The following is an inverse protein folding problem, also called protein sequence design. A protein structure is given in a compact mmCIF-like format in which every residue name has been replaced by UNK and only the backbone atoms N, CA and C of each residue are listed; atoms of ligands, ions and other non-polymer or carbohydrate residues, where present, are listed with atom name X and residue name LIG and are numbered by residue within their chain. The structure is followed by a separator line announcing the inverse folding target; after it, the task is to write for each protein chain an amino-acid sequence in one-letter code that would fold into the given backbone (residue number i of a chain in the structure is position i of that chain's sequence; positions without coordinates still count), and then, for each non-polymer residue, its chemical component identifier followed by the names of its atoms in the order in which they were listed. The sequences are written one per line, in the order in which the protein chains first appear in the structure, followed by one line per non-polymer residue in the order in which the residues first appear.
data_IF_776639139480
#
_entry.id   IF_776639139480
#
_cell.length_a   1.000
_cell.length_b   1.000
_cell.length_c   1.000
_cell.angle_alpha   90.00
_cell.angle_beta   90.00
_cell.angle_gamma   90.00
#
_symmetry.space_group_name_H-M   'P 1'
#
loop_
_entity.id
_entity.type
_entity.pdbx_description
1 polymer ?
#
# COMPACT_ATOMS: atom_id res chain seq x y z
N UNK A 1 19.34 -11.50 17.63
CA UNK A 1 18.91 -11.59 16.00
C UNK A 1 17.48 -12.11 16.17
N UNK A 2 16.99 -13.27 17.28
CA UNK A 2 15.69 -13.50 17.23
C UNK A 2 14.56 -12.57 17.97
N UNK A 3 15.28 -11.63 18.38
CA UNK A 3 14.50 -10.39 19.22
C UNK A 3 14.07 -9.24 18.45
N UNK A 4 14.90 -8.67 17.32
CA UNK A 4 14.69 -8.00 16.83
C UNK A 4 13.27 -8.48 15.36
N UNK A 5 13.22 -9.49 14.66
CA UNK A 5 12.13 -10.18 14.44
C UNK A 5 10.71 -10.24 14.94
N UNK A 6 10.89 -10.42 16.19
CA UNK A 6 9.55 -10.41 17.01
C UNK A 6 9.01 -8.90 17.20
N UNK A 7 10.02 -7.79 16.96
CA UNK A 7 9.53 -6.35 17.14
C UNK A 7 9.15 -5.84 16.27
N UNK A 8 9.61 -6.17 14.96
CA UNK A 8 8.83 -6.61 13.40
C UNK A 8 7.68 -7.04 13.06
N UNK A 9 7.66 -7.94 13.89
CA UNK A 9 6.24 -8.88 13.58
C UNK A 9 5.34 -8.16 14.37
N UNK A 10 5.48 -7.70 15.66
CA UNK A 10 3.99 -7.12 16.19
C UNK A 10 4.05 -5.65 15.68
N UNK A 11 4.69 -4.64 15.23
CA UNK A 11 4.88 -3.28 14.84
C UNK A 11 4.47 -3.30 13.87
N UNK A 12 4.14 -4.31 12.40
CA UNK A 12 3.73 -4.02 11.27
C UNK A 12 2.22 -4.82 11.47
N UNK A 13 1.78 -5.48 12.17
CA UNK A 13 0.44 -5.98 12.36
C UNK A 13 -0.42 -4.50 13.47
N UNK A 14 0.22 -3.88 13.81
CA UNK A 14 -0.82 -3.14 14.38
C UNK A 14 -0.68 -1.62 13.70
N UNK A 15 0.30 -1.73 12.68
CA UNK A 15 -0.36 -0.30 11.49
C UNK A 15 -0.80 -1.10 10.28
N UNK A 16 -1.18 -2.26 10.21
CA UNK A 16 -1.78 -2.80 8.66
C UNK A 16 -3.41 -2.67 9.16
N UNK A 17 -3.69 -2.85 10.59
CA UNK A 17 -5.15 -2.77 10.90
C UNK A 17 -5.77 -1.14 10.78
N UNK A 18 -5.10 -0.14 10.01
CA UNK A 18 -5.04 1.44 10.30
C UNK A 18 -5.37 1.48 8.82
N UNK A 19 -4.91 1.22 8.12
CA UNK A 19 -4.91 1.53 6.75
C UNK A 19 -6.43 0.96 5.65
N UNK A 20 -7.15 0.13 6.12
CA UNK A 20 -8.54 -0.54 5.87
C UNK A 20 -9.40 0.14 5.44
N UNK A 21 -9.81 1.55 6.41
CA UNK A 21 -10.60 1.84 6.32
C UNK A 21 -10.90 3.65 6.03
N UNK A 22 -10.18 3.89 4.97
CA UNK A 22 -10.58 5.10 4.66
C UNK A 22 -12.16 5.29 4.12
N UNK A 23 -13.00 5.78 5.21
CA UNK A 23 -14.33 6.22 5.23
C UNK A 23 -14.01 7.62 4.56
N UNK A 24 -14.32 7.69 3.66
CA UNK A 24 -14.77 9.40 2.84
C UNK A 24 -15.31 10.05 3.85
N UNK A 25 -14.55 10.25 5.21
CA UNK A 25 -15.29 11.76 5.58
C UNK A 25 -14.91 12.95 4.76
N UNK A 26 -16.40 13.37 4.26
CA UNK A 26 -16.63 14.40 3.66
C UNK A 26 -16.52 15.69 4.99
N UNK A 27 -15.46 16.27 5.14
CA UNK A 27 -15.85 17.87 6.19
C UNK A 27 -15.46 18.91 5.04
N UNK A 28 -16.91 19.53 4.82
CA UNK A 28 -17.26 20.36 4.28
C UNK A 28 -16.44 21.43 5.38
N UNK A 29 -16.23 22.64 5.33
CA UNK A 29 -16.34 23.78 5.79
C UNK A 29 -15.94 24.45 7.47
N UNK A 30 -14.61 24.59 7.49
CA UNK A 30 -15.03 26.10 8.68
C UNK A 30 -13.58 26.61 8.20
N UNK A 31 -13.76 27.39 6.55
CA UNK A 31 -12.20 28.92 6.27
C UNK A 31 -13.01 29.98 7.18
N UNK A 32 -12.49 30.10 8.38
CA UNK A 32 -12.58 31.45 8.45
C UNK A 32 -11.20 31.82 9.38
N UNK A 33 -11.16 33.17 8.78
CA UNK A 33 -10.30 33.85 9.70
C UNK A 33 -8.76 33.53 10.26
N UNK A 34 -7.56 33.95 9.94
CA UNK A 34 -6.49 34.16 10.30
C UNK A 34 -5.47 34.54 9.09
N UNK A 35 -5.96 35.42 8.97
CA UNK A 35 -5.01 37.26 8.38
C UNK A 35 -4.64 37.92 9.10
N UNK A 36 -3.41 37.52 9.74
CA UNK A 36 -1.99 38.14 10.33
C UNK A 36 -0.98 37.75 10.47
N UNK A 37 0.18 38.81 9.64
CA UNK A 37 1.42 38.62 9.98
C UNK A 37 2.45 37.56 9.38
N UNK A 38 2.88 37.54 8.30
CA UNK A 38 4.35 37.67 8.62
C UNK A 38 4.69 37.82 6.94
N UNK A 39 4.44 39.20 6.19
CA UNK A 39 5.35 39.57 5.20
C UNK A 39 7.45 39.09 5.54
N UNK A 40 7.75 38.52 5.44
CA UNK A 40 9.66 38.01 5.60
C UNK A 40 9.65 37.06 4.59
N UNK A 41 10.32 37.55 3.78
CA UNK A 41 11.60 36.14 3.03
C UNK A 41 10.40 35.31 2.28
N UNK A 42 10.47 35.38 1.04
CA UNK A 42 10.13 34.17 0.05
C UNK A 42 11.58 33.90 -0.42
N UNK A 43 12.72 33.56 0.36
CA UNK A 43 14.03 33.33 -0.43
C UNK A 43 13.87 31.65 -0.72
N UNK A 44 13.59 31.62 -2.33
CA UNK A 44 14.16 30.23 -2.79
C UNK A 44 13.79 28.63 -2.42
N UNK A 45 12.18 27.98 -1.73
CA UNK A 45 11.86 27.25 -1.61
C UNK A 45 11.86 26.34 -3.15
N UNK A 46 12.92 25.68 -2.97
CA UNK A 46 13.17 24.57 -3.96
C UNK A 46 11.28 24.21 -4.69
N UNK A 47 11.07 24.63 -6.02
CA UNK A 47 9.79 24.68 -6.53
C UNK A 47 8.94 22.99 -6.16
N UNK A 48 8.40 23.01 -5.74
CA UNK A 48 7.88 21.28 -5.54
C UNK A 48 7.51 20.78 -6.85
N UNK A 49 7.66 19.80 -7.19
CA UNK A 49 7.64 19.02 -8.62
C UNK A 49 5.91 18.88 -8.37
N UNK A 50 5.53 19.87 -9.27
CA UNK A 50 3.92 19.50 -9.68
C UNK A 50 3.63 17.87 -10.08
N UNK A 51 2.90 17.55 -9.16
CA UNK A 51 2.37 15.91 -9.03
C UNK A 51 1.49 15.35 -10.42
N UNK A 52 1.51 14.52 -10.80
CA UNK A 52 0.77 14.00 -11.09
C UNK A 52 -0.35 13.57 -10.75
N UNK A 53 -1.43 14.50 -10.77
CA UNK A 53 -2.66 13.92 -9.67
C UNK A 53 -3.01 12.92 -10.76
N UNK A 54 -3.62 11.52 -10.10
CA UNK A 54 -4.10 10.77 -11.27
C UNK A 54 -5.50 10.76 -9.93
N UNK A 55 -6.45 10.73 -11.15
CA UNK A 55 -8.01 10.37 -10.39
C UNK A 55 -8.50 9.19 -10.11
N UNK A 56 -8.75 8.87 -8.82
CA UNK A 56 -8.76 7.93 -8.15
C UNK A 56 -9.96 7.44 -8.81
N UNK A 57 -10.43 6.48 -9.36
CA UNK A 57 -11.68 5.66 -10.35
C UNK A 57 -12.73 5.10 -9.61
N UNK A 58 -14.08 5.15 -9.14
CA UNK A 58 -14.99 4.79 -8.70
C UNK A 58 -14.49 3.18 -8.60
N UNK A 59 -15.20 2.51 -7.24
CA UNK A 59 -15.69 1.19 -7.77
C UNK A 59 -17.17 1.31 -7.57
N UNK A 60 -17.46 -0.18 -8.79
CA UNK A 60 -18.83 0.08 -9.01
C UNK A 60 -19.48 -0.96 -7.43
N UNK A 61 -20.31 -0.71 -7.38
CA UNK A 61 -21.34 -1.08 -6.02
C UNK A 61 -21.68 -2.33 -5.68
N UNK A 62 -21.50 -3.28 -6.78
CA UNK A 62 -21.39 -5.00 -6.69
C UNK A 62 -19.99 -5.19 -6.71
N UNK A 63 -18.95 -4.34 -6.90
CA UNK A 63 -17.77 -4.76 -6.69
C UNK A 63 -17.00 -4.81 -5.27
N UNK A 64 -17.79 -3.59 -4.51
CA UNK A 64 -17.28 -3.01 -3.25
C UNK A 64 -17.91 -4.06 -2.34
N UNK A 65 -19.46 -4.58 -2.61
CA UNK A 65 -19.98 -5.27 -1.87
C UNK A 65 -19.47 -6.30 -1.42
N UNK A 66 -18.54 -7.45 -2.82
CA UNK A 66 -17.87 -8.56 -2.66
C UNK A 66 -16.44 -7.93 -2.17
N UNK A 67 -16.14 -7.32 -2.05
CA UNK A 67 -14.56 -7.10 -1.31
C UNK A 67 -15.25 -6.74 -0.18
N UNK A 68 -16.17 -6.11 0.48
CA UNK A 68 -16.89 -5.60 2.00
C UNK A 68 -17.01 -7.02 2.46
N UNK A 69 -17.21 -7.97 1.53
CA UNK A 69 -18.21 -9.52 1.96
C UNK A 69 -16.50 -10.48 2.31
N UNK A 70 -15.55 -10.20 1.11
CA UNK A 70 -14.36 -11.08 1.37
C UNK A 70 -13.57 -10.50 2.86
N UNK A 71 -13.38 -8.93 3.16
CA UNK A 71 -12.89 -8.58 4.19
C UNK A 71 -13.88 -8.97 5.52
N UNK A 72 -15.13 -9.33 5.55
CA UNK A 72 -15.61 -9.71 7.07
C UNK A 72 -15.34 -11.39 6.76
N UNK A 73 -15.34 -12.54 6.03
CA UNK A 73 -14.66 -13.08 6.22
C UNK A 73 -12.99 -13.41 6.69
N UNK A 74 -12.09 -12.82 6.06
CA UNK A 74 -10.75 -12.38 6.20
C UNK A 74 -10.50 -11.84 8.08
N UNK A 75 -11.64 -10.88 8.49
CA UNK A 75 -11.77 -10.76 9.71
C UNK A 75 -11.91 -11.56 10.69
N UNK A 76 -13.14 -12.60 10.56
CA UNK A 76 -13.34 -13.75 10.61
C UNK A 76 -12.77 -15.07 11.16
N UNK A 77 -11.61 -15.08 10.12
CA UNK A 77 -10.06 -15.34 9.87
C UNK A 77 -10.27 -16.97 9.37
N UNK A 78 -12.20 -16.51 8.43
CA UNK A 78 -12.57 -17.37 7.61
C UNK A 78 -11.52 -17.09 6.19
N UNK A 79 -10.18 -17.13 6.12
CA UNK A 79 -9.56 -17.19 4.79
C UNK A 79 -9.99 -17.98 3.68
N UNK A 80 -10.30 -19.13 3.62
CA UNK A 80 -11.00 -20.18 2.52
C UNK A 80 -11.57 -19.47 1.83
N UNK A 81 -13.35 -19.00 2.87
CA UNK A 81 -14.62 -18.44 2.01
C UNK A 81 -14.24 -16.90 2.04
N UNK A 82 -12.87 -15.58 2.46
CA UNK A 82 -12.59 -14.89 2.02
C UNK A 82 -12.09 -15.34 0.32
N UNK A 83 -11.45 -15.99 0.41
CA UNK A 83 -10.76 -16.81 -1.16
C UNK A 83 -11.72 -17.13 -2.28
N UNK A 84 -12.51 -17.43 -1.61
CA UNK A 84 -13.88 -18.08 -2.85
C UNK A 84 -14.23 -17.25 -3.12
N UNK A 85 -14.86 -16.20 -2.51
CA UNK A 85 -15.10 -14.83 -2.63
C UNK A 85 -14.42 -14.15 -3.51
N UNK A 86 -12.99 -13.92 -3.49
CA UNK A 86 -12.26 -13.60 -4.57
C UNK A 86 -12.01 -14.09 -5.32
N UNK A 87 -11.98 -15.54 -6.10
CA UNK A 87 -11.95 -16.57 -7.04
C UNK A 87 -12.99 -16.11 -7.88
N UNK A 88 -14.12 -15.87 -7.58
CA UNK A 88 -15.40 -15.62 -8.18
C UNK A 88 -15.57 -14.20 -8.66
N UNK A 89 -14.81 -13.33 -8.37
CA UNK A 89 -14.79 -12.17 -9.13
C UNK A 89 -13.70 -11.97 -9.89
N UNK A 90 -12.63 -12.97 -9.72
CA UNK A 90 -12.09 -13.26 -10.60
C UNK A 90 -12.14 -13.70 -12.12
N UNK A 91 -12.83 -14.84 -12.42
CA UNK A 91 -13.06 -15.83 -12.97
C UNK A 91 -14.03 -15.29 -13.64
N UNK A 92 -12.84 -14.98 -14.93
CA UNK A 92 -13.35 -14.29 -16.68
C UNK A 92 -14.14 -14.98 -17.43
N UNK A 93 -14.99 -16.08 -17.24
CA UNK A 93 -16.21 -16.83 -17.46
C UNK A 93 -17.28 -16.19 -17.52
N UNK A 94 -17.69 -15.43 -16.03
CA UNK A 94 -18.39 -14.30 -16.33
C UNK A 94 -18.54 -13.29 -16.72
N UNK A 95 -19.99 -13.35 -17.90
CA UNK A 95 -19.72 -11.81 -18.39
C UNK A 95 -19.88 -10.57 -18.17
N UNK A 96 -20.20 -10.94 -16.78
CA UNK A 96 -21.07 -9.93 -15.80
C UNK A 96 -19.56 -9.66 -14.61
N UNK A 97 -18.55 -9.94 -14.92
CA UNK A 97 -17.15 -9.81 -13.93
C UNK A 97 -16.11 -9.25 -14.55
N UNK A 98 -15.89 -8.32 -15.76
CA UNK A 98 -14.58 -7.55 -16.06
C UNK A 98 -14.22 -6.56 -15.76
N UNK A 99 -13.69 -7.43 -14.79
CA UNK A 99 -13.15 -5.70 -13.44
C UNK A 99 -12.25 -5.14 -14.51
N UNK A 100 -12.50 -3.62 -13.96
CA UNK A 100 -11.51 -2.73 -14.21
C UNK A 100 -9.66 -2.63 -13.88
N UNK A 101 -9.40 -1.66 -13.93
CA UNK A 101 -7.58 -2.23 -13.74
C UNK A 101 -7.58 -1.90 -11.63
N UNK A 102 -8.24 -0.70 -11.60
CA UNK A 102 -8.33 -0.43 -10.04
C UNK A 102 -9.08 -1.47 -9.42
N UNK A 103 -10.17 -1.87 -9.93
CA UNK A 103 -10.91 -2.68 -9.55
C UNK A 103 -10.07 -4.51 -9.35
N UNK A 104 -9.64 -4.79 -10.43
CA UNK A 104 -8.18 -6.04 -9.94
C UNK A 104 -7.40 -5.49 -9.15
N UNK A 105 -6.95 -4.33 -8.85
CA UNK A 105 -5.59 -4.33 -7.79
C UNK A 105 -6.40 -4.11 -6.44
N UNK A 106 -7.29 -3.86 -6.36
CA UNK A 106 -8.12 -4.10 -5.09
C UNK A 106 -8.72 -5.11 -4.74
N UNK A 107 -9.00 -6.21 -5.74
CA UNK A 107 -9.06 -8.14 -5.64
C UNK A 107 -7.61 -8.29 -5.33
N UNK A 108 -6.41 -7.97 -6.10
CA UNK A 108 -5.14 -8.39 -5.61
C UNK A 108 -5.01 -7.87 -4.56
N UNK A 109 -5.15 -6.76 -3.71
CA UNK A 109 -4.83 -6.04 -2.52
C UNK A 109 -5.31 -6.96 -1.70
N UNK A 110 -6.61 -7.44 -1.36
CA UNK A 110 -7.26 -8.30 -0.72
C UNK A 110 -6.81 -9.12 -0.68
N UNK A 111 -6.15 -10.18 -1.92
CA UNK A 111 -5.83 -11.66 -1.65
C UNK A 111 -4.15 -11.48 -1.07
N UNK A 112 -3.13 -10.51 -1.59
CA UNK A 112 -1.90 -10.06 -0.47
C UNK A 112 -2.16 -9.96 0.68
N UNK A 113 -3.15 -9.46 1.70
CA UNK A 113 -3.64 -9.20 2.72
C UNK A 113 -3.61 -10.74 3.36
N UNK A 114 -4.41 -11.47 2.51
CA UNK A 114 -4.84 -12.96 3.18
C UNK A 114 -3.58 -13.74 3.30
N UNK A 115 -3.21 -13.79 2.11
CA UNK A 115 -1.58 -14.25 2.11
C UNK A 115 -0.83 -13.89 3.16
N UNK A 116 -0.66 -12.55 3.56
CA UNK A 116 0.56 -12.65 4.42
C UNK A 116 -0.19 -12.41 5.92
N UNK A 117 -2.01 -12.92 5.86
CA UNK A 117 -2.62 -12.85 7.50
C UNK A 117 -1.89 -14.41 8.21
N UNK A 118 -1.74 -15.50 6.63
CA UNK A 118 -1.32 -16.89 7.31
C UNK A 118 0.02 -16.77 6.92
N UNK A 119 0.97 -15.84 6.82
CA UNK A 119 2.40 -16.05 6.73
C UNK A 119 2.85 -16.50 5.35
N UNK A 120 2.09 -16.58 4.60
CA UNK A 120 2.71 -16.76 3.06
C UNK A 120 2.52 -15.69 3.02
N UNK A 121 4.10 -15.23 3.13
CA UNK A 121 5.01 -13.78 2.54
C UNK A 121 5.33 -13.59 1.11
N UNK A 122 5.52 -14.86 0.77
CA UNK A 122 5.86 -15.26 -1.11
C UNK A 122 4.22 -14.97 -1.88
N UNK A 123 3.74 -15.45 -1.27
CA UNK A 123 2.19 -15.43 -2.13
C UNK A 123 1.57 -13.80 -2.07
N UNK A 124 1.43 -13.24 -0.49
CA UNK A 124 1.68 -12.03 -0.31
C UNK A 124 2.58 -10.98 -1.26
N UNK A 125 3.42 -11.16 -1.35
CA UNK A 125 4.62 -10.14 -2.31
C UNK A 125 3.81 -10.82 -4.42
N UNK A 126 3.70 -12.06 -4.48
CA UNK A 126 3.37 -12.19 -5.62
C UNK A 126 1.77 -11.12 -6.35
N UNK A 127 0.74 -11.10 -5.14
CA UNK A 127 -0.26 -10.56 -5.11
C UNK A 127 0.19 -9.04 -5.42
N UNK A 128 0.41 -8.26 -4.17
CA UNK A 128 1.36 -7.02 -4.02
C UNK A 128 1.92 -6.22 -5.70
N UNK A 129 2.65 -7.35 -6.15
CA UNK A 129 3.01 -6.98 -7.50
C UNK A 129 2.49 -6.96 -8.74
N UNK A 130 1.08 -7.53 -9.01
CA UNK A 130 -0.37 -7.62 -9.44
C UNK A 130 -0.66 -6.62 -9.50
N UNK A 131 -0.62 -5.74 -8.31
CA UNK A 131 -1.08 -4.55 -7.56
C UNK A 131 -0.35 -3.12 -8.10
N UNK A 132 0.68 -3.47 -8.01
CA UNK A 132 1.60 -2.46 -9.34
C UNK A 132 1.31 -2.62 -10.61
N UNK A 133 1.49 -3.33 -10.98
CA UNK A 133 1.12 -4.13 -12.49
C UNK A 133 -0.10 -3.33 -12.94
N UNK A 134 -0.98 -2.80 -12.39
CA UNK A 134 -2.32 -2.08 -12.67
C UNK A 134 -1.98 -0.83 -13.07
N UNK A 135 -1.00 0.02 -12.65
CA UNK A 135 -0.16 1.21 -12.94
C UNK A 135 -0.63 1.47 -14.93
N UNK A 136 -0.78 2.91 -15.41
CA UNK A 136 -0.76 4.45 -14.33
C UNK A 136 -2.51 4.00 -13.57
N UNK A 137 -3.11 3.05 -13.67
CA UNK A 137 -4.84 3.00 -13.66
C UNK A 137 -5.30 3.10 -12.10
N UNK A 138 -4.34 3.20 -11.70
CA UNK A 138 -4.67 3.04 -9.74
C UNK A 138 -4.03 4.29 -9.73
N UNK A 139 -5.00 4.85 -8.07
CA UNK A 139 -4.32 5.84 -7.41
C UNK A 139 -3.39 5.34 -6.55
N UNK A 140 -1.99 7.14 -6.83
CA UNK A 140 -1.25 7.00 -6.17
C UNK A 140 -0.43 6.99 -4.91
N UNK A 141 -1.81 7.15 -4.25
CA UNK A 141 -2.09 6.68 -2.43
C UNK A 141 -1.54 5.14 -2.41
N UNK A 142 -2.71 4.27 -3.25
CA UNK A 142 -2.70 2.92 -3.57
C UNK A 142 -1.08 2.25 -4.07
N UNK A 143 -0.25 3.09 -5.08
CA UNK A 143 0.31 2.81 -5.39
C UNK A 143 1.86 2.74 -4.41
N UNK A 144 1.68 4.33 -4.10
CA UNK A 144 2.89 4.18 -3.36
C UNK A 144 2.89 3.69 -1.71
N UNK A 145 1.74 3.37 -1.14
CA UNK A 145 1.36 2.17 -0.45
C UNK A 145 1.55 0.67 -0.41
N UNK A 146 1.33 0.30 -1.83
CA UNK A 146 2.09 -0.88 -2.16
C UNK A 146 3.17 -1.16 -2.47
N UNK A 147 4.12 -0.45 -3.17
CA UNK A 147 5.26 -0.17 -2.85
C UNK A 147 6.49 -0.28 -1.51
N UNK A 148 5.72 0.81 -0.65
CA UNK A 148 6.26 0.31 0.43
C UNK A 148 5.92 -0.94 1.40
N UNK A 149 5.18 -1.33 1.16
CA UNK A 149 4.64 -2.79 1.78
C UNK A 149 5.68 -3.88 0.73
N UNK A 150 5.39 -4.06 -0.15
CA UNK A 150 6.34 -4.73 -1.22
C UNK A 150 8.20 -4.73 -0.58
N UNK A 151 8.88 -3.44 -0.58
CA UNK A 151 9.68 -3.34 -0.22
C UNK A 151 9.86 -3.95 1.46
N UNK A 152 9.02 -4.07 2.37
CA UNK A 152 9.17 -4.59 3.58
C UNK A 152 9.04 -5.94 3.40
N UNK A 153 8.23 -6.21 2.82
CA UNK A 153 8.17 -7.86 2.52
C UNK A 153 9.99 -8.48 2.00
N UNK A 154 10.22 -7.64 1.00
CA UNK A 154 11.50 -8.64 0.48
C UNK A 154 12.58 -8.46 1.52
N UNK A 155 12.48 -7.35 2.48
CA UNK A 155 13.90 -6.61 3.46
C UNK A 155 13.23 -8.32 4.60
N UNK A 156 11.98 -8.32 4.98
CA UNK A 156 11.59 -9.64 5.83
C UNK A 156 11.50 -11.20 5.15
N UNK A 157 12.08 -11.21 3.81
CA UNK A 157 12.31 -12.20 2.70
C UNK A 157 13.97 -12.38 2.71
N UNK A 158 15.11 -11.72 3.37
CA UNK A 158 16.47 -11.29 3.22
C UNK A 158 16.86 -11.04 2.11
N UNK A 159 15.68 -10.37 0.82
CA UNK A 159 15.90 -10.08 -0.56
C UNK A 159 16.40 -8.86 -0.35
N UNK A 160 17.64 -8.52 0.20
CA UNK A 160 17.85 -7.26 0.06
C UNK A 160 17.94 -6.07 -0.80
N UNK A 161 18.69 -6.27 -1.91
CA UNK A 161 18.78 -5.91 -2.97
C UNK A 161 17.33 -4.77 -3.57
N UNK A 162 16.96 -6.33 -3.67
CA UNK A 162 15.12 -6.22 -4.15
C UNK A 162 14.28 -4.80 -3.33
N UNK A 163 14.15 -5.65 -1.88
CA UNK A 163 14.24 -4.53 -0.95
C UNK A 163 14.39 -2.90 -0.91
N UNK A 164 15.87 -2.63 -1.28
CA UNK A 164 16.27 -1.52 -1.98
C UNK A 164 15.87 -0.78 -2.97
N UNK A 165 15.66 -1.74 -4.33
CA UNK A 165 15.43 -1.23 -5.29
C UNK A 165 13.97 -0.33 -4.79
N UNK A 166 13.02 -1.37 -4.33
CA UNK A 166 11.71 -0.84 -4.12
C UNK A 166 11.39 -0.16 -3.34
N UNK A 167 12.29 0.19 -2.08
CA UNK A 167 12.09 1.52 -1.32
C UNK A 167 12.69 2.51 -2.27
N UNK A 168 13.83 2.93 -3.23
CA UNK A 168 14.02 3.92 -3.50
C UNK A 168 13.17 4.29 -4.55
N UNK A 169 12.26 3.37 -5.57
CA UNK A 169 10.98 3.91 -6.02
C UNK A 169 10.04 4.46 -5.44
N UNK A 170 9.78 3.82 -4.04
CA UNK A 170 8.74 4.35 -2.84
C UNK A 170 9.24 6.07 -2.49
N UNK A 171 10.57 6.28 -2.06
CA UNK A 171 11.11 7.24 -2.03
C UNK A 171 11.14 8.17 -3.06
N UNK A 172 11.48 7.90 -4.24
CA UNK A 172 11.13 8.85 -5.29
C UNK A 172 9.33 9.22 -5.84
N UNK A 173 8.69 8.28 -5.25
CA UNK A 173 6.68 8.93 -5.72
C UNK A 173 6.68 9.09 -3.74
N UNK A 174 7.71 9.42 -3.72
CA UNK A 174 6.72 10.10 -1.83
C UNK A 174 7.62 11.25 -1.62
N UNK A 175 6.18 11.93 -0.91
CA UNK A 175 6.82 13.47 -0.83
C UNK A 175 7.67 13.65 0.32
N UNK A 176 7.29 13.21 1.42
CA UNK A 176 7.71 13.33 2.38
C UNK A 176 8.42 11.68 3.13
N UNK A 177 9.21 11.05 2.01
CA UNK A 177 10.11 9.53 3.47
C UNK A 177 9.86 9.91 4.83
N UNK A 178 9.54 8.63 5.31
CA UNK A 178 9.77 8.77 6.77
C UNK A 178 11.59 8.26 7.15
N UNK A 179 11.44 8.82 8.72
CA UNK A 179 12.71 9.03 8.82
C UNK A 179 12.86 6.79 9.01
N UNK A 180 12.00 5.74 9.05
CA UNK A 180 11.61 4.47 9.60
C UNK A 180 12.32 3.83 7.97
N UNK A 181 11.70 4.71 6.97
CA UNK A 181 12.17 4.06 5.47
C UNK A 181 13.75 4.60 5.18
N UNK A 182 14.50 5.67 5.84
CA UNK A 182 16.11 5.66 5.88
C UNK A 182 16.40 4.74 6.67
N UNK A 183 16.18 4.39 7.71
CA UNK A 183 16.47 3.39 8.67
C UNK A 183 16.74 1.72 7.93
N UNK A 184 15.14 1.74 6.97
CA UNK A 184 15.40 0.18 6.71
C UNK A 184 16.29 0.35 5.40
N UNK A 185 16.22 1.75 4.41
CA UNK A 185 17.39 1.54 3.90
C UNK A 185 18.89 1.71 3.83
N UNK A 186 19.35 2.10 5.10
CA UNK A 186 20.34 1.87 5.73
C UNK A 186 21.00 0.66 6.44
N UNK A 187 19.63 0.00 7.21
CA UNK A 187 19.59 -1.97 7.24
C UNK A 187 20.04 -2.45 5.80
N UNK A 188 19.26 -2.11 5.28
CA UNK A 188 19.45 -2.80 3.72
C UNK A 188 21.00 -2.82 3.38
N UNK A 189 21.34 -1.45 3.07
CA UNK A 189 22.47 -1.61 2.64
C UNK A 189 23.68 -2.37 3.67
N UNK A 190 23.58 -2.04 4.83
CA UNK A 190 24.48 -2.84 6.06
C UNK A 190 24.25 -4.40 5.51
N UNK A 191 23.13 -4.93 5.60
CA UNK A 191 23.00 -6.83 5.65
C UNK A 191 23.42 -7.18 4.05
N UNK A 192 24.06 -5.91 3.03
CA UNK A 192 24.85 -6.42 1.83
C UNK A 192 26.13 -6.17 1.47
N UNK A 193 26.34 -5.66 3.16
CA UNK A 193 27.82 -4.77 3.40
C UNK A 193 28.00 -3.86 2.26
N UNK A 194 27.33 -3.24 2.16
CA UNK A 194 27.18 -2.01 0.39
C UNK A 194 27.97 -0.82 1.59
N UNK A 195 29.06 -0.55 2.34
CA UNK A 195 29.13 0.35 2.84
C UNK A 195 29.79 2.25 2.19
N UNK A 196 29.58 2.01 0.73
CA UNK A 196 29.79 3.44 0.49
C UNK A 196 29.19 4.14 -0.22
#
# INVERSE_FOLDING_TARGET
MASLLKFFRHTVITTFMAVSVVAVLVVADQAADLRLVADASAQDAPKKKERETRKTPALRNNIYEKLAEAQVFAEAQQFAEAEEVLNEMLDATSKKSKLNKYELANVYNTYAYLRYAVEDYTGALNYYRKVIDQRPEIPLALEIGTLYTVAQLYFLQEEWQKGIDTLNQWMAASDNPSTNAYVLLANGYYQLKDYD
#
